data_IF_074547481691
#
_entry.id   IF_074547481691
#
_cell.length_a   1.000
_cell.length_b   1.000
_cell.length_c   1.000
_cell.angle_alpha   90.00
_cell.angle_beta   90.00
_cell.angle_gamma   90.00
#
_symmetry.space_group_name_H-M   'P 1'
#
loop_
_entity.id
_entity.type
_entity.pdbx_description
1 polymer ?
#
# COMPACT_ATOMS: atom_id res chain seq x y z
N UNK A 1 -30.94 -7.18 -43.63
CA UNK A 1 -31.18 -7.97 -42.42
C UNK A 1 -30.07 -6.93 -41.15
N UNK A 2 -31.07 -6.42 -40.41
CA UNK A 2 -30.89 -5.59 -39.33
C UNK A 2 -29.90 -6.60 -38.19
N UNK A 3 -29.08 -6.39 -37.75
CA UNK A 3 -28.12 -7.02 -36.40
C UNK A 3 -29.05 -7.05 -35.49
N UNK A 4 -28.93 -7.99 -34.71
CA UNK A 4 -30.01 -7.87 -33.62
C UNK A 4 -29.07 -7.88 -32.20
N UNK A 5 -28.62 -6.75 -32.15
CA UNK A 5 -28.06 -5.76 -30.89
C UNK A 5 -28.31 -6.68 -29.48
N UNK A 6 -29.08 -7.48 -29.00
CA UNK A 6 -30.21 -8.47 -28.37
C UNK A 6 -29.38 -9.19 -28.18
N UNK A 7 -29.14 -9.91 -29.11
CA UNK A 7 -28.30 -11.10 -28.94
C UNK A 7 -26.61 -11.13 -28.11
N UNK A 8 -26.23 -9.62 -28.68
CA UNK A 8 -25.07 -9.33 -28.59
C UNK A 8 -24.25 -9.31 -26.79
N UNK A 9 -25.96 -7.98 -26.45
CA UNK A 9 -25.81 -7.51 -25.20
C UNK A 9 -25.95 -8.97 -24.25
N UNK A 10 -26.59 -9.99 -24.33
CA UNK A 10 -26.73 -11.29 -23.59
C UNK A 10 -25.20 -12.07 -23.68
N UNK A 11 -24.88 -11.99 -25.06
CA UNK A 11 -23.36 -12.66 -25.15
C UNK A 11 -22.27 -11.94 -24.12
N UNK A 12 -22.38 -10.53 -24.34
CA UNK A 12 -21.13 -9.56 -23.27
C UNK A 12 -21.47 -9.97 -21.82
N UNK A 13 -23.11 -10.23 -21.04
CA UNK A 13 -23.23 -9.84 -19.99
C UNK A 13 -22.93 -11.78 -19.79
N UNK A 14 -22.62 -12.81 -20.32
CA UNK A 14 -22.74 -14.20 -19.82
C UNK A 14 -20.99 -13.86 -20.16
N UNK A 15 -20.56 -13.63 -20.68
CA UNK A 15 -18.81 -13.23 -20.62
C UNK A 15 -18.61 -13.10 -19.18
N UNK A 16 -19.04 -11.25 -19.07
CA UNK A 16 -18.50 -10.67 -17.73
C UNK A 16 -19.05 -11.68 -16.92
N UNK A 17 -19.83 -12.22 -16.20
CA UNK A 17 -20.70 -13.00 -15.25
C UNK A 17 -19.56 -14.41 -15.18
N UNK A 18 -19.14 -14.45 -16.67
CA UNK A 18 -18.56 -15.74 -16.05
C UNK A 18 -16.60 -15.53 -15.99
N UNK A 19 -16.46 -14.58 -16.34
CA UNK A 19 -15.01 -13.87 -15.77
C UNK A 19 -15.31 -13.61 -14.22
N UNK A 20 -16.17 -12.85 -14.16
CA UNK A 20 -16.39 -12.40 -12.59
C UNK A 20 -16.65 -13.53 -11.62
N UNK A 21 -17.58 -14.84 -12.03
CA UNK A 21 -16.96 -16.32 -11.31
C UNK A 21 -15.99 -16.87 -11.18
N UNK A 22 -15.30 -16.29 -12.22
CA UNK A 22 -14.00 -17.92 -12.52
C UNK A 22 -12.75 -16.64 -11.78
N UNK A 23 -13.12 -15.24 -12.01
CA UNK A 23 -12.03 -14.29 -10.67
C UNK A 23 -12.67 -14.81 -9.48
N UNK A 24 -13.98 -15.16 -8.87
CA UNK A 24 -14.20 -15.78 -7.24
C UNK A 24 -13.83 -16.52 -7.09
N UNK A 25 -13.77 -18.13 -7.75
CA UNK A 25 -13.21 -19.00 -7.93
C UNK A 25 -11.88 -19.39 -7.57
N UNK A 26 -10.47 -18.22 -7.39
CA UNK A 26 -9.37 -18.34 -7.16
C UNK A 26 -9.14 -18.46 -5.27
N UNK A 27 -9.99 -18.42 -4.50
CA UNK A 27 -9.90 -18.26 -2.80
C UNK A 27 -10.86 -18.78 -1.80
N UNK A 28 -10.90 -20.59 -2.45
CA UNK A 28 -11.39 -21.46 -1.28
C UNK A 28 -9.99 -22.02 -1.01
N UNK A 29 -9.74 -21.93 -0.08
CA UNK A 29 -8.79 -23.18 0.84
C UNK A 29 -9.88 -24.20 1.77
N UNK A 30 -9.99 -24.62 1.06
CA UNK A 30 -10.88 -26.19 2.19
C UNK A 30 -9.83 -26.56 2.82
N UNK A 31 -9.58 -26.47 4.20
CA UNK A 31 -8.89 -26.68 4.87
C UNK A 31 -9.57 -28.28 6.17
N UNK A 32 -9.86 -29.16 4.99
CA UNK A 32 -9.57 -30.70 5.97
C UNK A 32 -8.44 -30.97 7.14
N UNK A 33 -8.98 -31.29 8.11
CA UNK A 33 -7.75 -31.46 9.13
C UNK A 33 -7.90 -32.69 9.00
N UNK A 34 -6.85 -33.76 8.50
CA UNK A 34 -6.54 -35.02 9.23
C UNK A 34 -5.54 -35.43 10.00
N UNK A 35 -5.11 -35.51 10.94
CA UNK A 35 -4.09 -35.21 11.70
C UNK A 35 -2.79 -36.75 11.38
N UNK A 36 -1.88 -36.22 12.20
CA UNK A 36 -0.86 -37.31 12.01
C UNK A 36 0.29 -37.93 10.31
N UNK A 37 1.37 -37.33 10.43
CA UNK A 37 2.97 -37.69 11.33
C UNK A 37 3.95 -36.42 11.19
N UNK A 38 4.39 -36.79 12.26
CA UNK A 38 5.82 -36.06 12.49
C UNK A 38 6.75 -35.73 11.85
N UNK A 39 7.51 -35.22 10.55
CA UNK A 39 8.73 -35.04 10.11
C UNK A 39 9.12 -33.78 10.58
N UNK A 40 9.95 -33.94 11.24
CA UNK A 40 11.07 -33.09 11.52
C UNK A 40 12.12 -32.63 11.20
N UNK A 41 11.99 -32.31 9.47
CA UNK A 41 13.12 -31.63 8.52
C UNK A 41 12.40 -31.09 7.68
N UNK A 42 11.24 -30.48 7.59
CA UNK A 42 10.42 -29.73 6.77
C UNK A 42 11.20 -28.03 7.38
N UNK A 43 12.18 -27.73 6.75
CA UNK A 43 12.16 -25.81 6.66
C UNK A 43 10.50 -25.64 6.84
N UNK A 44 10.12 -25.18 7.63
CA UNK A 44 8.74 -24.54 7.62
C UNK A 44 8.91 -23.29 7.20
N UNK A 45 9.03 -23.16 5.41
CA UNK A 45 9.28 -21.64 4.70
C UNK A 45 7.50 -21.07 5.10
N UNK A 46 7.90 -20.20 5.96
CA UNK A 46 6.73 -18.77 6.68
C UNK A 46 6.36 -18.31 4.95
N UNK A 47 5.36 -18.62 4.23
CA UNK A 47 5.42 -17.88 3.33
C UNK A 47 5.84 -16.24 3.23
N UNK A 48 6.67 -16.03 2.37
CA UNK A 48 7.43 -14.68 2.83
C UNK A 48 6.28 -13.46 2.75
N UNK A 49 5.66 -12.95 3.64
CA UNK A 49 4.69 -12.06 4.16
C UNK A 49 4.52 -10.60 3.65
N UNK A 50 4.04 -9.78 2.78
CA UNK A 50 4.49 -8.86 2.52
C UNK A 50 4.93 -7.56 3.28
N UNK A 51 4.69 -7.63 4.23
CA UNK A 51 4.48 -6.79 5.35
C UNK A 51 5.99 -7.14 6.01
N UNK A 52 7.16 -8.25 5.26
CA UNK A 52 8.20 -8.13 6.40
C UNK A 52 8.98 -7.53 5.85
N UNK A 53 10.47 -7.43 6.62
CA UNK A 53 11.37 -6.33 5.81
C UNK A 53 12.01 -7.20 5.08
N UNK A 54 12.24 -7.98 5.24
CA UNK A 54 13.50 -9.22 3.73
C UNK A 54 12.65 -8.77 2.50
N UNK A 55 10.92 -9.08 2.79
CA UNK A 55 9.87 -8.44 1.26
C UNK A 55 9.93 -7.15 0.91
N UNK A 56 9.71 -5.96 2.01
CA UNK A 56 10.10 -4.88 1.59
C UNK A 56 11.21 -4.03 0.72
N UNK A 57 12.50 -4.57 1.61
CA UNK A 57 13.68 -4.22 1.13
C UNK A 57 13.82 -4.92 -0.46
N UNK A 58 13.27 -5.74 -0.95
CA UNK A 58 13.15 -6.18 -2.33
C UNK A 58 12.35 -5.39 -3.71
N UNK A 59 11.58 -4.54 -2.52
CA UNK A 59 10.37 -3.55 -3.75
C UNK A 59 11.42 -2.41 -4.11
N UNK A 60 10.77 -1.63 -4.65
CA UNK A 60 11.15 -0.01 -5.10
C UNK A 60 10.68 0.65 -4.64
N UNK A 61 10.66 1.64 -3.87
CA UNK A 61 10.28 2.84 -3.42
C UNK A 61 11.69 3.88 -4.26
N UNK A 62 10.75 4.55 -5.07
CA UNK A 62 11.78 5.24 -6.00
C UNK A 62 11.69 6.90 -4.96
N UNK A 63 10.50 7.11 -4.19
CA UNK A 63 10.10 8.08 -3.76
C UNK A 63 9.84 9.35 -4.47
N UNK A 64 10.13 10.94 -3.62
CA UNK A 64 9.59 12.16 -4.69
C UNK A 64 10.52 13.04 -3.42
N UNK A 65 10.19 14.04 -4.50
CA UNK A 65 10.58 15.16 -3.68
C UNK A 65 9.24 15.70 -2.52
N UNK A 66 9.29 16.33 -1.47
CA UNK A 66 8.84 16.89 -0.07
C UNK A 66 8.18 17.75 -0.97
N UNK A 67 6.66 17.98 -1.09
CA UNK A 67 5.90 18.78 -1.31
C UNK A 67 5.30 20.09 -0.76
N UNK A 68 5.71 21.01 -0.06
CA UNK A 68 4.72 22.12 0.80
C UNK A 68 3.03 22.33 0.29
N UNK A 69 2.42 21.77 0.64
CA UNK A 69 0.93 22.29 0.26
C UNK A 69 0.35 23.07 0.90
N UNK A 70 0.89 23.55 2.12
CA UNK A 70 -0.08 24.54 3.30
C UNK A 70 1.19 24.67 4.24
N UNK A 71 1.41 26.11 4.22
CA UNK A 71 1.63 26.88 5.11
C UNK A 71 0.63 27.16 6.43
N UNK A 72 1.06 26.28 7.68
CA UNK A 72 0.19 26.84 8.85
C UNK A 72 0.65 28.14 9.95
N UNK A 73 0.35 28.24 10.58
CA UNK A 73 0.61 29.30 11.82
C UNK A 73 1.48 28.57 12.53
N UNK A 74 2.61 29.19 12.43
CA UNK A 74 3.94 28.35 13.65
C UNK A 74 3.38 28.66 15.26
N UNK A 75 4.35 27.73 16.19
CA UNK A 75 4.19 27.68 17.17
C UNK A 75 5.55 28.47 17.75
N UNK A 76 5.86 28.53 18.85
CA UNK A 76 6.55 29.32 19.51
C UNK A 76 8.05 28.74 19.07
N UNK A 77 8.11 27.47 19.06
CA UNK A 77 9.21 26.99 18.50
C UNK A 77 9.94 26.08 17.50
N UNK A 78 8.57 25.99 16.54
CA UNK A 78 8.75 25.85 14.79
C UNK A 78 7.55 26.11 14.05
N UNK A 79 8.05 25.82 13.02
CA UNK A 79 7.20 26.12 11.64
C UNK A 79 6.16 25.05 11.75
N UNK A 80 5.17 25.22 10.65
CA UNK A 80 4.20 23.91 10.65
C UNK A 80 4.05 23.78 9.27
N UNK A 81 4.02 22.85 8.54
CA UNK A 81 3.46 22.89 6.77
C UNK A 81 2.64 21.42 7.06
N UNK A 82 2.01 21.36 6.33
CA UNK A 82 1.27 20.16 5.33
C UNK A 82 2.17 20.04 3.88
N UNK A 83 2.38 19.03 4.28
CA UNK A 83 3.45 18.59 3.17
C UNK A 83 2.68 17.18 2.16
N UNK A 84 3.39 16.82 1.13
CA UNK A 84 2.73 15.71 0.13
C UNK A 84 4.69 15.37 -0.40
N UNK A 85 3.87 14.25 -0.20
CA UNK A 85 5.06 12.93 -1.22
C UNK A 85 4.43 11.38 -1.84
N UNK A 86 4.96 11.40 -2.51
CA UNK A 86 4.88 9.73 -3.64
C UNK A 86 5.07 9.06 -3.11
N UNK A 87 4.33 8.12 -2.23
CA UNK A 87 4.63 6.45 -2.18
C UNK A 87 4.07 5.53 -2.29
N UNK A 88 4.32 4.35 -3.37
CA UNK A 88 3.36 3.17 -3.64
C UNK A 88 2.33 3.84 -5.01
N UNK A 89 2.65 4.92 -5.52
CA UNK A 89 1.94 5.07 -6.37
C UNK A 89 0.31 6.67 -6.23
N UNK A 90 0.70 6.37 -4.93
CA UNK A 90 -0.61 6.99 -3.97
C UNK A 90 0.43 8.87 -3.12
N UNK A 91 -0.51 9.61 -3.53
CA UNK A 91 0.07 11.38 -2.77
C UNK A 91 -0.34 10.98 -1.10
N UNK A 92 0.56 10.57 -0.60
CA UNK A 92 0.69 10.75 0.88
C UNK A 92 0.61 12.17 1.58
N UNK A 93 -0.17 12.45 2.20
CA UNK A 93 0.20 13.89 2.98
C UNK A 93 0.52 13.73 4.60
N UNK A 94 1.30 14.28 5.14
CA UNK A 94 1.92 14.38 6.28
C UNK A 94 2.02 16.11 7.04
N UNK A 95 2.28 15.74 8.34
CA UNK A 95 3.06 16.97 8.93
C UNK A 95 4.35 17.22 8.95
N UNK A 96 4.84 18.36 8.25
CA UNK A 96 5.84 18.55 8.52
C UNK A 96 6.11 20.13 9.73
N UNK A 97 7.13 19.67 10.76
CA UNK A 97 7.58 20.56 11.57
C UNK A 97 8.63 21.12 11.66
N UNK A 98 9.09 22.49 11.36
CA UNK A 98 10.97 22.70 11.48
C UNK A 98 11.28 23.38 12.17
N UNK A 99 12.19 23.13 13.39
CA UNK A 99 12.58 24.00 14.65
C UNK A 99 12.62 25.18 14.12
N UNK A 100 12.38 26.51 14.60
CA UNK A 100 13.21 28.01 14.55
C UNK A 100 14.74 28.01 15.00
N UNK A 101 15.31 28.26 14.23
CA UNK A 101 16.92 28.58 14.03
C UNK A 101 17.33 28.40 13.07
N UNK A 102 18.86 28.77 13.17
CA UNK A 102 20.04 28.24 12.12
C UNK A 102 20.20 26.71 11.96
N UNK A 103 19.77 26.17 10.89
CA UNK A 103 19.93 24.55 10.68
C UNK A 103 21.87 24.38 10.54
N UNK A 104 21.86 23.46 11.26
CA UNK A 104 23.55 22.89 11.27
C UNK A 104 24.20 22.80 9.75
N UNK A 105 25.77 22.64 9.30
CA UNK A 105 25.74 22.50 8.05
C UNK A 105 25.53 21.57 7.41
N UNK A 106 25.01 20.57 8.00
CA UNK A 106 24.40 19.16 7.71
C UNK A 106 23.00 19.24 7.63
N UNK A 107 22.22 20.04 7.79
CA UNK A 107 20.65 20.27 8.27
C UNK A 107 20.61 19.54 9.88
N UNK A 108 18.86 19.16 10.09
CA UNK A 108 18.53 18.75 11.42
C UNK A 108 18.20 17.67 10.80
N UNK A 109 18.25 17.32 12.50
CA UNK A 109 18.41 15.64 12.51
C UNK A 109 16.52 15.60 12.13
N UNK A 110 16.54 14.35 11.42
CA UNK A 110 15.19 13.85 11.45
C UNK A 110 14.30 12.89 11.89
N UNK A 111 13.17 13.19 12.28
CA UNK A 111 11.99 12.37 13.19
C UNK A 111 10.83 11.69 12.68
N UNK A 112 10.58 10.73 12.17
CA UNK A 112 9.32 10.10 11.57
C UNK A 112 8.25 9.67 12.49
N UNK A 113 7.25 10.62 12.38
CA UNK A 113 6.50 9.90 13.35
C UNK A 113 5.06 9.23 12.59
N UNK A 114 5.13 7.68 13.19
CA UNK A 114 3.85 7.10 12.61
C UNK A 114 2.73 7.07 13.13
N UNK A 115 1.70 7.72 12.95
CA UNK A 115 0.71 7.28 13.84
C UNK A 115 -0.66 6.02 13.89
N UNK A 116 -1.06 5.97 14.85
CA UNK A 116 -2.14 4.71 14.57
C UNK A 116 -3.41 4.93 13.93
N UNK A 117 -4.31 4.60 14.11
CA UNK A 117 -5.79 4.33 13.17
C UNK A 117 -6.40 5.91 13.34
N UNK A 118 -6.48 6.80 13.19
CA UNK A 118 -7.57 8.11 12.86
C UNK A 118 -8.54 7.73 12.20
#
# INVERSE_FOLDING_TARGET
MRPNYISVLFLLTLLSAGFFYFSQKSNTSDIMVETEEENDQGEFLTPEHPLQIEYMRKQDYPGSDIIIEQTLSPESNYQRYIVSYQSEGLKQFALLTIPNGEAPDTGWPAILFNHGYI
#
